data_IF_648805009770
#
_entry.id   IF_648805009770
#
_cell.length_a   1.000
_cell.length_b   1.000
_cell.length_c   1.000
_cell.angle_alpha   90.00
_cell.angle_beta   90.00
_cell.angle_gamma   90.00
#
_symmetry.space_group_name_H-M   'P 1'
#
loop_
_entity.id
_entity.type
_entity.pdbx_description
1 polymer ?
#
# COMPACT_ATOMS: atom_id res chain seq x y z
N UNK A 1 5.06 -14.23 8.37
CA UNK A 1 5.62 -13.78 9.98
C UNK A 1 4.34 -13.91 10.73
N UNK A 2 4.54 -14.72 11.80
CA UNK A 2 3.38 -15.29 12.82
C UNK A 2 3.48 -14.49 14.04
N UNK A 3 4.42 -13.16 14.16
CA UNK A 3 4.46 -12.37 15.47
C UNK A 3 4.71 -11.02 15.41
N UNK A 4 4.08 -10.29 16.03
CA UNK A 4 4.12 -8.42 15.91
C UNK A 4 4.62 -8.23 17.35
N UNK A 5 5.79 -7.66 17.25
CA UNK A 5 6.16 -6.87 18.77
C UNK A 5 6.39 -5.37 18.53
N UNK A 6 5.15 -4.56 19.43
CA UNK A 6 4.71 -2.79 19.24
C UNK A 6 5.83 -2.32 20.38
N UNK A 7 6.51 -1.39 20.31
CA UNK A 7 7.56 -0.31 20.95
C UNK A 7 6.77 0.92 20.72
N UNK A 8 7.30 1.48 21.97
CA UNK A 8 7.54 3.13 21.69
C UNK A 8 8.79 3.02 22.41
N UNK A 9 9.52 4.97 22.29
CA UNK A 9 10.73 5.17 22.40
C UNK A 9 10.80 5.46 24.14
N UNK A 10 9.64 6.01 24.49
CA UNK A 10 9.74 6.04 25.89
C UNK A 10 9.80 4.58 26.70
N UNK A 11 9.47 3.49 26.54
CA UNK A 11 9.49 1.95 26.91
C UNK A 11 10.07 1.61 26.18
N UNK A 12 11.43 1.73 25.29
CA UNK A 12 12.02 0.87 24.83
C UNK A 12 12.61 -0.56 24.59
N UNK A 13 12.02 -1.05 25.95
CA UNK A 13 12.54 -2.16 26.59
C UNK A 13 11.39 -2.95 27.13
N UNK A 14 10.28 -2.60 26.93
CA UNK A 14 8.57 -2.99 27.53
C UNK A 14 7.87 -3.33 25.81
N UNK A 15 7.31 -4.08 25.68
CA UNK A 15 6.61 -4.81 24.52
C UNK A 15 5.08 -4.14 24.89
N UNK A 16 4.47 -2.51 24.47
CA UNK A 16 2.86 -2.67 24.90
C UNK A 16 2.28 -2.99 23.80
N UNK A 17 2.64 -3.61 23.02
CA UNK A 17 1.66 -4.84 22.31
C UNK A 17 2.42 -6.22 21.30
N UNK A 18 1.73 -6.71 21.75
CA UNK A 18 2.32 -7.83 20.85
C UNK A 18 1.03 -8.92 20.25
N UNK A 19 1.10 -8.95 18.95
CA UNK A 19 0.42 -9.77 18.13
C UNK A 19 0.93 -11.51 17.65
N UNK A 20 0.38 -12.21 18.39
CA UNK A 20 0.65 -13.34 17.70
C UNK A 20 -0.43 -14.63 17.60
N UNK A 21 -0.09 -15.16 16.40
CA UNK A 21 -1.21 -16.16 16.49
C UNK A 21 -0.14 -17.67 16.54
N UNK A 22 -1.20 -18.85 17.17
CA UNK A 22 -0.27 -19.89 17.47
C UNK A 22 0.30 -20.60 16.36
N UNK A 23 1.50 -20.30 15.86
CA UNK A 23 2.46 -21.01 14.91
C UNK A 23 1.66 -20.34 13.76
N UNK A 24 0.55 -20.04 13.34
CA UNK A 24 -0.09 -19.43 12.18
C UNK A 24 0.28 -18.23 11.29
N UNK A 25 0.60 -17.70 10.18
CA UNK A 25 0.93 -16.56 9.54
C UNK A 25 -0.07 -15.44 9.66
N UNK A 26 0.58 -14.22 10.55
CA UNK A 26 -0.19 -13.09 10.02
C UNK A 26 -0.08 -12.49 8.92
N UNK A 27 1.03 -12.45 8.52
CA UNK A 27 1.06 -12.31 7.47
C UNK A 27 2.56 -12.04 6.72
N UNK A 28 2.58 -11.89 5.01
CA UNK A 28 3.64 -12.00 4.43
C UNK A 28 4.31 -10.87 3.77
N UNK A 29 5.37 -10.80 3.13
CA UNK A 29 6.00 -9.75 2.84
C UNK A 29 6.48 -10.09 1.43
N UNK A 30 5.77 -9.16 0.39
CA UNK A 30 5.97 -9.97 -1.24
C UNK A 30 7.07 -8.83 -1.43
N UNK A 31 8.30 -9.26 -2.80
CA UNK A 31 9.01 -7.72 -3.36
C UNK A 31 8.16 -7.85 -4.49
N UNK A 32 7.49 -6.46 -4.63
CA UNK A 32 6.60 -5.77 -5.80
C UNK A 32 7.41 -6.52 -6.99
N UNK A 33 8.36 -6.59 -7.28
CA UNK A 33 8.98 -6.75 -8.60
C UNK A 33 8.93 -8.61 -9.05
N UNK A 34 8.75 -9.12 -7.48
CA UNK A 34 8.55 -10.62 -7.92
C UNK A 34 7.13 -10.94 -8.51
N UNK A 35 5.83 -10.20 -7.87
CA UNK A 35 4.58 -10.22 -7.81
C UNK A 35 4.32 -9.21 -9.38
N UNK A 36 5.22 -8.97 -9.83
CA UNK A 36 5.25 -7.77 -11.20
C UNK A 36 5.07 -9.21 -12.16
N UNK A 37 6.55 -9.57 -11.91
CA UNK A 37 7.19 -10.88 -13.08
C UNK A 37 6.09 -12.17 -13.11
N UNK A 38 5.68 -12.22 -11.76
CA UNK A 38 5.05 -13.61 -11.95
C UNK A 38 3.45 -13.19 -12.42
N UNK A 39 2.72 -12.15 -12.06
CA UNK A 39 1.28 -11.87 -12.71
C UNK A 39 1.65 -11.50 -14.38
N UNK A 40 2.65 -11.04 -14.58
CA UNK A 40 3.04 -10.60 -16.06
C UNK A 40 3.34 -11.67 -17.02
N UNK A 41 3.69 -12.61 -15.96
CA UNK A 41 4.10 -14.01 -17.32
C UNK A 41 3.04 -14.77 -16.90
N UNK A 42 1.88 -14.92 -16.14
CA UNK A 42 0.26 -15.53 -16.41
C UNK A 42 -0.67 -14.34 -17.31
N UNK A 43 -0.34 -13.27 -17.79
CA UNK A 43 -0.89 -12.93 -18.45
C UNK A 43 -0.77 -13.04 -20.13
N UNK A 44 0.55 -12.73 -20.32
CA UNK A 44 1.23 -13.44 -21.64
C UNK A 44 0.84 -14.98 -21.72
N UNK A 45 0.02 -15.88 -20.78
CA UNK A 45 -0.66 -16.93 -21.35
C UNK A 45 -2.39 -16.92 -21.75
N UNK A 46 -2.51 -15.99 -21.48
CA UNK A 46 -4.12 -15.38 -21.88
C UNK A 46 -3.99 -15.15 -23.29
N UNK A 47 -4.78 -15.70 -24.22
CA UNK A 47 -5.11 -15.20 -25.56
C UNK A 47 -5.85 -14.09 -25.63
N UNK A 48 -6.55 -13.67 -24.64
CA UNK A 48 -7.73 -12.42 -24.12
C UNK A 48 -7.48 -11.33 -24.05
N UNK A 49 -6.10 -11.46 -23.75
CA UNK A 49 -5.16 -10.63 -23.12
C UNK A 49 -4.94 -9.51 -24.47
N UNK A 50 -4.88 -8.22 -24.58
CA UNK A 50 -3.86 -7.65 -25.80
C UNK A 50 -3.40 -6.67 -25.34
N UNK A 51 -1.98 -6.97 -25.27
CA UNK A 51 -1.07 -5.50 -24.64
C UNK A 51 -0.99 -4.21 -26.15
N UNK A 52 -1.35 -2.68 -25.71
CA UNK A 52 -1.13 -1.64 -26.43
C UNK A 52 -0.13 -1.02 -25.83
N UNK A 53 0.47 -0.69 -26.71
CA UNK A 53 1.19 0.90 -26.03
C UNK A 53 0.64 2.02 -26.01
N UNK A 54 0.88 3.27 -24.77
CA UNK A 54 -0.50 3.97 -24.41
C UNK A 54 -1.18 4.50 -25.66
N UNK A 55 -2.51 4.67 -24.92
CA UNK A 55 -3.49 5.17 -25.99
C UNK A 55 -3.59 6.65 -25.35
N UNK A 56 -4.10 7.21 -26.30
CA UNK A 56 -4.43 8.41 -25.77
C UNK A 56 -6.06 8.84 -25.56
N UNK A 57 -6.16 9.78 -24.87
CA UNK A 57 -7.99 9.61 -23.94
C UNK A 57 -8.44 9.99 -25.53
N UNK A 58 -9.00 10.47 -26.58
CA UNK A 58 -10.24 10.82 -27.68
C UNK A 58 -9.62 8.90 -28.33
N UNK A 59 -8.78 8.12 -28.29
CA UNK A 59 -8.63 6.67 -28.99
C UNK A 59 -9.28 6.23 -28.20
N UNK A 60 -9.38 6.38 -26.62
CA UNK A 60 -10.04 5.68 -25.95
C UNK A 60 -11.64 5.50 -25.98
N UNK A 61 -12.03 6.55 -25.97
CA UNK A 61 -13.36 7.28 -26.21
C UNK A 61 -14.14 6.76 -27.52
N UNK A 62 -13.42 6.64 -28.49
CA UNK A 62 -13.84 6.78 -29.92
C UNK A 62 -14.47 4.97 -29.88
N UNK A 63 -13.23 4.38 -29.13
CA UNK A 63 -13.20 2.58 -29.58
C UNK A 63 -14.32 2.16 -28.28
N UNK A 64 -15.40 2.98 -28.04
CA UNK A 64 -16.85 2.38 -27.33
C UNK A 64 -16.19 1.60 -26.44
N UNK A 65 -15.61 1.36 -25.55
CA UNK A 65 -15.60 0.23 -24.75
C UNK A 65 -16.60 0.04 -23.42
N UNK A 66 -16.95 -1.24 -23.26
CA UNK A 66 -18.30 -1.46 -22.41
C UNK A 66 -17.78 -1.04 -21.40
N UNK A 67 -16.71 -0.89 -20.56
CA UNK A 67 -15.87 -0.69 -19.39
C UNK A 67 -14.65 -0.30 -19.31
N UNK A 68 -13.78 0.81 -18.80
CA UNK A 68 -12.34 1.44 -18.97
C UNK A 68 -12.34 1.29 -17.10
N UNK A 69 -11.03 0.82 -16.89
CA UNK A 69 -10.32 0.41 -15.75
C UNK A 69 -9.35 1.56 -16.12
N UNK A 70 -9.41 2.73 -15.25
CA UNK A 70 -8.25 3.66 -15.20
C UNK A 70 -7.35 3.45 -13.50
N UNK A 71 -6.54 3.02 -13.81
CA UNK A 71 -5.68 2.93 -12.16
C UNK A 71 -3.83 4.27 -12.65
N UNK A 72 -4.02 4.86 -13.36
CA UNK A 72 -3.11 5.93 -13.87
C UNK A 72 -3.29 7.42 -13.50
N UNK A 73 -2.82 7.55 -12.21
CA UNK A 73 -3.00 9.20 -11.74
C UNK A 73 -2.53 10.25 -12.52
N UNK A 74 -1.26 9.88 -13.33
CA UNK A 74 -1.02 10.83 -14.74
C UNK A 74 -2.01 10.94 -15.59
N UNK A 75 -2.58 10.00 -15.99
CA UNK A 75 -3.34 10.06 -17.39
C UNK A 75 -4.46 11.29 -17.42
N UNK A 76 -5.02 11.72 -18.68
CA UNK A 76 -5.73 12.62 -18.88
C UNK A 76 -7.20 12.31 -18.28
N UNK A 77 -7.14 11.04 -18.41
CA UNK A 77 -8.82 10.90 -18.08
C UNK A 77 -8.91 11.11 -16.37
N UNK A 78 -8.08 10.90 -15.56
CA UNK A 78 -7.92 10.98 -14.11
C UNK A 78 -7.73 12.73 -14.51
N UNK A 79 -6.98 13.44 -14.87
CA UNK A 79 -7.07 15.09 -14.96
C UNK A 79 -8.07 15.27 -14.82
N UNK A 80 -8.95 14.97 -15.57
CA UNK A 80 -10.16 15.86 -16.30
C UNK A 80 -11.24 15.08 -15.59
N UNK A 81 -11.93 13.87 -15.05
CA UNK A 81 -12.54 12.90 -14.04
C UNK A 81 -12.66 12.72 -13.03
N UNK A 82 -11.23 13.06 -12.13
CA UNK A 82 -11.22 12.57 -10.83
C UNK A 82 -10.40 13.26 -10.34
N UNK A 83 -10.51 14.29 -10.17
CA UNK A 83 -9.31 15.27 -9.28
C UNK A 83 -10.35 15.52 -8.18
N UNK A 84 -11.20 15.66 -8.21
CA UNK A 84 -11.60 15.65 -6.45
C UNK A 84 -11.51 14.71 -5.56
N UNK A 85 -10.45 15.43 -4.73
CA UNK A 85 -10.19 14.55 -3.16
C UNK A 85 -10.20 14.92 -2.04
N UNK A 86 -10.67 14.11 -1.16
CA UNK A 86 -10.23 14.22 0.45
C UNK A 86 -8.45 14.18 0.16
N UNK A 87 -7.39 15.31 0.23
CA UNK A 87 -6.11 14.71 0.78
C UNK A 87 -5.89 15.34 1.97
N UNK A 88 -4.67 14.81 2.92
CA UNK A 88 -4.17 15.04 4.24
C UNK A 88 -2.50 14.86 3.68
N UNK A 89 -2.01 16.01 4.28
CA UNK A 89 -0.37 15.73 3.87
C UNK A 89 0.35 15.67 5.50
N UNK A 90 1.16 14.76 5.77
CA UNK A 90 1.53 14.13 7.10
C UNK A 90 2.64 14.99 7.29
N UNK A 91 2.75 15.87 6.35
CA UNK A 91 4.45 16.49 6.69
C UNK A 91 5.90 15.84 7.00
N UNK A 92 5.67 14.47 6.65
CA UNK A 92 6.83 13.17 6.61
C UNK A 92 6.88 12.66 5.28
N UNK A 93 8.20 12.07 5.44
CA UNK A 93 8.58 10.56 4.83
C UNK A 93 8.96 9.80 5.07
N UNK A 94 8.47 8.82 4.11
CA UNK A 94 8.59 7.43 4.15
C UNK A 94 10.03 7.33 3.74
N UNK A 95 10.67 6.58 4.13
CA UNK A 95 12.22 5.88 3.84
C UNK A 95 12.24 4.68 4.15
N UNK A 96 11.86 3.91 3.46
CA UNK A 96 12.75 2.37 3.13
C UNK A 96 14.26 1.99 2.72
N UNK A 97 14.26 0.65 3.06
CA UNK A 97 15.81 0.58 3.23
C UNK A 97 15.39 -1.37 2.91
N UNK A 98 16.58 -2.22 2.54
CA UNK A 98 16.23 -3.58 2.98
C UNK A 98 18.04 -3.67 4.12
N UNK A 99 17.88 -4.09 4.82
CA UNK A 99 18.99 -4.54 5.78
C UNK A 99 19.20 -6.24 5.02
N UNK A 100 20.25 -6.12 4.67
CA UNK A 100 21.16 -7.63 4.94
C UNK A 100 21.78 -7.76 6.76
N UNK A 101 21.62 -8.61 6.85
CA UNK A 101 22.31 -9.13 8.52
C UNK A 101 22.88 -10.37 8.42
N UNK A 102 23.76 -11.24 9.33
CA UNK A 102 24.11 -11.85 9.71
C UNK A 102 22.52 -13.26 10.02
N UNK A 103 22.39 -14.25 9.60
CA UNK A 103 21.58 -15.59 9.85
C UNK A 103 20.93 -15.06 11.12
N UNK A 104 19.52 -14.82 11.17
CA UNK A 104 18.18 -15.29 12.06
C UNK A 104 17.49 -16.36 11.60
N UNK A 105 17.90 -17.34 12.58
CA UNK A 105 17.54 -18.83 12.40
C UNK A 105 15.73 -18.55 12.61
N UNK A 106 14.55 -18.76 12.04
CA UNK A 106 13.32 -18.60 12.01
C UNK A 106 13.22 -16.71 11.59
N UNK A 107 13.43 -15.79 11.36
CA UNK A 107 13.13 -14.47 11.10
C UNK A 107 11.65 -14.26 10.77
N UNK A 108 10.91 -14.24 11.52
CA UNK A 108 9.49 -14.21 11.55
C UNK A 108 8.99 -13.15 12.03
N UNK A 109 9.43 -12.17 12.85
CA UNK A 109 8.97 -11.69 14.16
C UNK A 109 9.13 -9.89 13.11
N UNK A 110 8.00 -9.56 13.21
CA UNK A 110 8.28 -8.04 13.00
C UNK A 110 7.69 -7.09 14.11
N UNK A 111 9.12 -6.10 13.85
CA UNK A 111 9.10 -5.03 15.08
C UNK A 111 8.63 -3.89 14.49
N UNK A 112 7.96 -3.08 15.06
CA UNK A 112 6.96 -1.75 15.10
C UNK A 112 7.85 -0.80 16.26
N UNK A 113 8.69 -0.04 16.20
CA UNK A 113 8.54 1.15 17.53
C UNK A 113 7.87 2.60 17.08
N UNK A 114 7.63 3.06 17.63
CA UNK A 114 7.07 4.20 17.63
C UNK A 114 7.71 5.06 18.41
N UNK A 115 8.96 6.21 17.83
CA UNK A 115 9.82 7.15 17.86
C UNK A 115 9.19 8.35 18.14
N UNK A 116 9.84 9.34 18.69
CA UNK A 116 9.62 10.82 18.80
C UNK A 116 9.15 11.30 17.24
N UNK A 117 10.12 10.52 16.25
CA UNK A 117 10.22 11.52 14.56
C UNK A 117 9.04 10.41 13.97
N UNK A 118 8.49 9.31 14.40
CA UNK A 118 7.56 8.60 13.96
C UNK A 118 7.80 7.33 13.73
N UNK A 119 6.79 6.37 13.54
CA UNK A 119 7.17 4.91 13.16
C UNK A 119 8.05 4.32 12.23
N UNK A 120 8.75 3.48 12.70
CA UNK A 120 9.96 2.55 12.19
C UNK A 120 9.17 1.05 12.33
N UNK A 121 9.61 0.84 11.14
CA UNK A 121 9.50 -0.95 11.09
C UNK A 121 10.55 -1.54 10.56
N UNK A 122 10.76 -2.97 11.14
CA UNK A 122 11.57 -4.10 10.47
C UNK A 122 10.81 -4.76 10.78
N UNK A 123 10.56 -5.70 9.22
CA UNK A 123 9.94 -6.52 8.87
C UNK A 123 10.55 -7.42 8.08
N UNK A 124 10.99 -8.93 8.15
CA UNK A 124 11.39 -9.87 7.44
C UNK A 124 11.02 -10.51 6.58
N UNK A 125 12.24 -10.49 5.30
CA UNK A 125 11.92 -10.79 4.28
C UNK A 125 12.35 -12.17 4.03
N UNK A 126 13.22 -12.72 4.66
CA UNK A 126 14.11 -14.11 4.70
C UNK A 126 15.08 -13.87 6.15
N UNK A 127 15.79 -15.12 6.39
CA UNK A 127 16.58 -15.27 7.24
C UNK A 127 17.89 -14.62 7.47
N UNK A 128 18.17 -13.87 6.25
CA UNK A 128 19.20 -12.77 5.96
C UNK A 128 18.96 -11.62 5.93
N UNK A 129 17.91 -10.97 5.20
CA UNK A 129 17.54 -9.98 4.86
C UNK A 129 15.91 -9.47 6.03
N UNK A 130 16.10 -8.26 5.90
CA UNK A 130 14.86 -7.61 6.52
C UNK A 130 14.28 -6.41 6.17
N UNK A 131 13.47 -6.12 5.13
CA UNK A 131 12.85 -4.78 5.06
C UNK A 131 12.90 -3.75 6.15
N UNK A 132 13.08 -2.24 6.20
CA UNK A 132 12.83 -0.97 7.46
C UNK A 132 11.89 -0.09 6.33
N UNK A 133 10.99 0.45 7.20
CA UNK A 133 10.16 1.26 6.51
C UNK A 133 10.43 2.77 7.79
N UNK A 134 10.43 3.57 7.35
CA UNK A 134 10.49 4.55 8.58
C UNK A 134 9.62 6.06 8.16
N UNK A 135 8.80 6.41 8.72
CA UNK A 135 7.68 7.26 7.99
C UNK A 135 8.17 8.24 9.41
N UNK A 136 9.23 9.48 8.52
CA UNK A 136 9.90 10.48 9.33
C UNK A 136 9.34 11.61 9.35
N UNK A 137 9.15 12.16 10.40
CA UNK A 137 8.05 13.54 10.29
C UNK A 137 9.19 14.44 10.25
N UNK A 138 9.41 15.04 9.28
CA UNK A 138 10.59 16.22 8.86
C UNK A 138 10.42 17.10 7.19
N UNK A 139 10.33 18.07 7.58
CA UNK A 139 10.26 19.06 6.33
C UNK A 139 10.84 19.18 5.56
N UNK A 140 12.27 18.48 5.69
CA UNK A 140 12.85 18.49 4.19
C UNK A 140 13.51 16.84 4.21
N UNK A 141 14.13 16.45 2.86
CA UNK A 141 14.78 14.68 3.04
C UNK A 141 15.71 14.92 3.68
N UNK A 142 16.03 13.62 4.13
CA UNK A 142 17.06 13.38 5.06
C UNK A 142 18.04 12.64 4.11
N UNK A 143 19.76 12.67 4.01
CA UNK A 143 20.61 11.86 3.20
C UNK A 143 20.74 10.46 3.58
N UNK A 144 20.66 9.90 3.36
CA UNK A 144 21.23 8.09 3.02
C UNK A 144 21.86 8.25 4.15
N UNK A 145 22.82 8.61 5.18
CA UNK A 145 23.91 8.54 6.01
C UNK A 145 22.90 8.55 7.36
N UNK A 146 22.20 9.94 7.10
CA UNK A 146 20.88 10.29 8.45
C UNK A 146 20.41 9.09 8.41
N UNK A 147 19.94 8.33 7.71
CA UNK A 147 18.96 7.90 8.00
C UNK A 147 19.52 6.17 7.86
N UNK A 148 20.87 5.98 7.64
CA UNK A 148 21.28 4.35 8.51
C UNK A 148 21.44 4.41 9.49
N UNK A 149 22.47 5.88 10.38
CA UNK A 149 22.10 5.88 11.74
C UNK A 149 21.03 6.08 12.42
N UNK A 150 19.66 6.42 12.09
CA UNK A 150 18.46 6.46 12.36
C UNK A 150 17.90 4.60 12.56
N UNK A 151 18.59 3.73 11.51
CA UNK A 151 17.79 2.56 11.37
C UNK A 151 18.76 1.99 12.53
N UNK A 152 20.43 2.12 13.01
CA UNK A 152 21.21 1.73 13.44
C UNK A 152 20.46 1.51 15.09
N UNK A 153 20.22 2.60 15.12
CA UNK A 153 19.80 3.49 16.55
C UNK A 153 18.68 2.70 17.07
N UNK A 154 17.53 2.09 15.73
CA UNK A 154 16.32 1.87 16.12
C UNK A 154 16.67 0.10 15.83
N UNK A 155 17.39 -0.63 15.71
CA UNK A 155 17.63 -1.76 14.98
C UNK A 155 17.46 -2.61 16.36
N UNK A 156 16.40 -3.77 16.58
CA UNK A 156 16.24 -4.45 17.26
C UNK A 156 16.89 -5.46 17.63
N UNK A 157 17.56 -5.94 16.80
CA UNK A 157 18.46 -7.34 16.98
C UNK A 157 19.45 -7.80 16.33
N UNK A 158 19.44 -6.96 15.12
CA UNK A 158 19.71 -7.71 13.60
C UNK A 158 21.58 -7.29 13.80
N UNK A 159 22.17 -8.05 13.42
CA UNK A 159 23.70 -7.36 13.15
C UNK A 159 23.93 -7.24 11.83
N UNK A 160 23.85 -5.98 11.34
CA UNK A 160 23.55 -5.45 9.55
C UNK A 160 25.06 -5.43 9.33
N UNK A 161 25.30 -6.58 7.99
CA UNK A 161 26.56 -6.37 7.42
C UNK A 161 26.60 -5.15 5.89
N UNK A 162 24.95 -4.63 5.65
CA UNK A 162 25.01 -3.88 4.58
C UNK A 162 23.34 -3.46 4.38
N UNK A 163 23.16 -1.90 4.18
CA UNK A 163 21.76 -1.57 4.18
C UNK A 163 21.92 -1.02 2.34
N UNK A 164 20.66 -1.34 1.52
CA UNK A 164 21.05 -1.54 0.39
C UNK A 164 19.42 -0.35 0.39
N UNK A 165 19.23 -0.33 -1.29
CA UNK A 165 17.69 -0.21 -2.07
C UNK A 165 17.08 1.24 -1.02
N UNK A 166 17.73 2.17 -0.60
CA UNK A 166 17.20 3.34 0.12
C UNK A 166 16.16 3.99 -1.28
N UNK A 167 14.60 4.16 -0.88
CA UNK A 167 14.05 4.79 -1.79
C UNK A 167 13.03 5.79 -0.53
N UNK A 168 12.58 6.97 -1.53
CA UNK A 168 11.86 7.42 -0.30
C UNK A 168 10.50 8.50 -1.23
N UNK A 169 9.55 8.91 -0.54
CA UNK A 169 8.13 9.50 -0.47
C UNK A 169 7.82 10.11 0.16
N UNK A 170 7.11 11.23 -0.27
CA UNK A 170 6.38 12.55 0.73
C UNK A 170 4.72 11.42 1.05
N UNK A 171 4.89 11.46 2.35
CA UNK A 171 3.89 10.62 2.71
C UNK A 171 2.09 11.48 3.02
N UNK A 172 1.55 11.36 2.28
CA UNK A 172 -0.07 12.14 1.95
C UNK A 172 -1.07 11.20 1.66
N UNK A 173 -2.16 10.86 2.74
CA UNK A 173 -3.56 10.76 2.59
C UNK A 173 -4.13 10.67 0.78
N UNK A 174 -5.20 10.21 0.42
CA UNK A 174 -6.35 10.96 -0.48
C UNK A 174 -7.07 9.42 -0.45
N UNK A 175 -8.37 9.96 -0.63
CA UNK A 175 -9.20 9.57 -0.44
C UNK A 175 -10.17 10.15 -2.15
N UNK A 176 -10.52 9.17 -3.19
CA UNK A 176 -11.19 9.89 -4.38
C UNK A 176 -12.71 10.12 -3.69
N UNK A 177 -13.35 11.30 -4.71
CA UNK A 177 -15.03 11.36 -3.63
C UNK A 177 -15.83 10.63 -4.65
N UNK A 178 -15.14 10.38 -6.09
CA UNK A 178 -16.23 9.91 -7.00
C UNK A 178 -15.25 8.74 -7.51
N UNK A 179 -15.77 7.56 -7.69
CA UNK A 179 -14.81 6.42 -8.45
C UNK A 179 -15.25 5.89 -9.79
N UNK A 180 -16.20 6.44 -10.71
CA UNK A 180 -16.70 6.05 -11.38
C UNK A 180 -16.89 8.01 -12.36
N UNK A 181 -16.70 7.93 -13.78
CA UNK A 181 -17.73 8.43 -14.48
C UNK A 181 -17.82 7.81 -16.12
N UNK A 182 -19.29 7.96 -16.01
CA UNK A 182 -20.19 7.02 -17.31
C UNK A 182 -19.59 5.43 -17.06
N UNK A 183 -18.98 5.13 -18.15
CA UNK A 183 -18.36 3.46 -18.01
C UNK A 183 -17.22 3.78 -17.57
N UNK A 184 -16.05 4.68 -17.19
CA UNK A 184 -14.82 4.89 -16.36
C UNK A 184 -14.71 4.66 -15.15
N UNK A 185 -14.13 3.77 -14.35
CA UNK A 185 -14.06 3.54 -13.47
C UNK A 185 -12.44 3.62 -12.58
N UNK A 186 -12.12 4.37 -11.67
CA UNK A 186 -11.26 4.89 -11.17
C UNK A 186 -10.70 3.64 -10.35
N UNK A 187 -9.53 2.87 -10.29
CA UNK A 187 -9.30 2.41 -9.48
C UNK A 187 -7.42 1.89 -8.81
N UNK A 188 -7.42 1.41 -8.25
CA UNK A 188 -6.02 1.09 -7.40
C UNK A 188 -5.74 2.16 -6.45
N UNK A 189 -4.24 2.72 -6.39
CA UNK A 189 -3.84 3.99 -5.94
C UNK A 189 -4.57 5.58 -6.47
N UNK A 190 -5.26 4.97 -7.33
CA UNK A 190 -6.43 6.60 -7.88
C UNK A 190 -7.41 6.74 -6.87
N UNK A 191 -7.84 5.28 -6.10
CA UNK A 191 -9.13 5.78 -5.35
C UNK A 191 -8.69 5.37 -4.06
N UNK A 192 -7.87 5.60 -3.34
CA UNK A 192 -7.41 5.61 -1.87
C UNK A 192 -5.57 5.75 -1.98
N UNK A 193 -5.41 6.36 -1.40
CA UNK A 193 -3.95 6.58 -0.63
C UNK A 193 -3.84 6.64 0.94
N UNK A 194 -3.31 5.52 1.21
CA UNK A 194 -3.18 5.91 3.24
C UNK A 194 -1.98 5.52 3.74
N UNK A 195 -2.06 6.11 4.89
CA UNK A 195 -0.15 6.35 5.66
C UNK A 195 0.14 4.92 5.59
N UNK A 196 1.37 4.66 5.26
CA UNK A 196 2.08 3.27 4.88
C UNK A 196 1.95 2.83 6.59
N UNK A 197 1.11 2.86 7.19
CA UNK A 197 1.35 2.42 8.55
C UNK A 197 0.91 0.70 8.23
N UNK A 198 1.83 0.11 8.61
CA UNK A 198 0.92 -1.53 9.07
C UNK A 198 1.06 -1.94 7.47
N UNK A 199 1.03 -1.13 6.53
CA UNK A 199 1.59 -2.17 4.67
C UNK A 199 0.49 -2.03 4.21
N UNK A 200 -1.34 -1.84 4.74
CA UNK A 200 -2.37 -2.10 4.23
C UNK A 200 -2.70 -1.33 2.89
N UNK A 201 -1.98 -0.76 2.90
CA UNK A 201 -2.78 0.05 0.95
C UNK A 201 -2.66 -0.61 -0.30
N UNK A 202 -1.81 -2.13 -0.61
CA UNK A 202 -2.15 -2.66 -1.15
C UNK A 202 -3.05 -3.95 -0.66
N UNK A 203 -3.65 -4.22 0.45
CA UNK A 203 -4.55 -4.58 0.87
C UNK A 203 -5.90 -4.72 0.35
N UNK A 204 -6.04 -3.21 0.95
CA UNK A 204 -7.61 -2.47 0.68
C UNK A 204 -7.75 -2.44 -0.88
N UNK A 205 -6.49 -2.07 -1.97
CA UNK A 205 -6.67 -2.68 -3.67
C UNK A 205 -6.96 -4.04 -4.02
N UNK A 206 -6.50 -5.12 -2.81
CA UNK A 206 -7.23 -6.52 -3.48
C UNK A 206 -8.03 -6.80 -2.90
N UNK A 207 -8.58 -6.31 -2.08
CA UNK A 207 -10.66 -6.05 -1.49
C UNK A 207 -10.85 -5.70 -2.96
N UNK A 208 -10.28 -4.52 -3.51
CA UNK A 208 -11.27 -3.97 -4.05
C UNK A 208 -11.29 -4.46 -5.58
N UNK A 209 -9.98 -5.53 -5.71
CA UNK A 209 -10.19 -6.49 -6.66
C UNK A 209 -11.43 -8.01 -6.80
N UNK A 210 -11.70 -7.94 -5.44
CA UNK A 210 -12.25 -9.25 -5.23
C UNK A 210 -13.78 -8.61 -5.58
N UNK A 211 -14.24 -7.11 -5.06
CA UNK A 211 -15.04 -6.74 -4.78
C UNK A 211 -15.66 -6.57 -6.37
N UNK A 212 -14.91 -6.39 -7.01
CA UNK A 212 -14.97 -5.41 -8.58
C UNK A 212 -15.08 -7.25 -9.51
N UNK A 213 -14.36 -8.17 -9.10
CA UNK A 213 -14.70 -9.38 -9.83
C UNK A 213 -16.18 -10.22 -9.58
N UNK A 214 -16.87 -9.83 -7.88
CA UNK A 214 -17.80 -10.44 -7.90
C UNK A 214 -18.91 -9.89 -8.54
N UNK A 215 -18.61 -8.36 -8.86
CA UNK A 215 -19.94 -7.51 -9.36
C UNK A 215 -19.77 -8.08 -10.97
N UNK A 216 -18.88 -8.20 -11.40
CA UNK A 216 -18.60 -8.67 -12.99
C UNK A 216 -18.83 -9.71 -13.11
N UNK A 217 -18.77 -11.17 -12.67
CA UNK A 217 -18.69 -12.21 -12.64
C UNK A 217 -20.52 -12.17 -12.47
N UNK A 218 -21.01 -12.16 -11.25
CA UNK A 218 -22.48 -11.91 -10.74
C UNK A 218 -23.00 -11.61 -12.38
N UNK A 219 -22.63 -10.22 -13.17
CA UNK A 219 -23.55 -9.51 -13.83
C UNK A 219 -23.23 -10.61 -15.46
N UNK A 220 -22.23 -11.20 -15.18
CA UNK A 220 -21.80 -12.12 -16.56
C UNK A 220 -22.84 -13.17 -16.25
N UNK A 221 -23.17 -14.27 -15.60
CA UNK A 221 -23.81 -15.65 -14.91
C UNK A 221 -25.30 -14.92 -15.33
N UNK A 222 -26.10 -13.91 -14.66
CA UNK A 222 -26.89 -13.26 -15.36
C UNK A 222 -27.17 -12.60 -16.59
N UNK A 223 -26.39 -12.35 -17.35
CA UNK A 223 -26.58 -12.09 -18.84
C UNK A 223 -26.73 -11.06 -19.16
N UNK A 224 -26.16 -10.00 -18.19
CA UNK A 224 -26.40 -8.48 -17.54
C UNK A 224 -25.17 -8.07 -18.42
N UNK A 225 -25.54 -6.31 -18.68
CA UNK A 225 -24.35 -6.10 -19.56
C UNK A 225 -23.33 -5.33 -18.76
N UNK A 226 -22.08 -5.26 -18.87
CA UNK A 226 -20.58 -4.92 -18.18
C UNK A 226 -20.79 -3.39 -18.14
N UNK A 227 -21.76 -2.53 -18.18
CA UNK A 227 -21.67 -0.84 -18.28
C UNK A 227 -21.64 -0.16 -17.39
N UNK A 228 -21.96 0.98 -17.00
CA UNK A 228 -22.35 2.32 -15.85
C UNK A 228 -22.74 1.14 -14.95
N UNK A 229 -23.37 0.72 -14.92
CA UNK A 229 -24.12 -0.14 -13.63
C UNK A 229 -22.75 -0.82 -12.72
N UNK A 230 -22.02 -1.48 -13.55
CA UNK A 230 -20.33 -1.84 -13.10
C UNK A 230 -20.37 -1.22 -11.77
N UNK A 231 -19.76 -0.05 -12.14
CA UNK A 231 -18.98 1.11 -11.77
C UNK A 231 -19.71 1.68 -10.49
N UNK A 232 -21.02 2.29 -10.72
CA UNK A 232 -22.36 2.52 -9.61
C UNK A 232 -22.07 1.51 -8.40
N UNK A 233 -22.36 -0.12 -8.55
CA UNK A 233 -22.31 -0.78 -7.72
C UNK A 233 -20.99 -0.94 -6.93
N UNK A 234 -19.81 -1.00 -7.63
CA UNK A 234 -18.53 -1.06 -7.01
C UNK A 234 -18.20 0.53 -6.07
N UNK A 235 -19.00 1.33 -6.88
CA UNK A 235 -18.45 2.48 -5.82
C UNK A 235 -19.68 2.12 -4.55
N UNK A 236 -20.79 1.92 -4.80
CA UNK A 236 -21.79 1.51 -3.13
C UNK A 236 -21.06 0.69 -2.54
N UNK A 237 -20.82 -0.13 -2.76
CA UNK A 237 -19.99 -1.20 -1.95
C UNK A 237 -18.51 -1.55 -1.64
N UNK A 238 -17.68 -0.29 -2.08
CA UNK A 238 -16.31 -0.29 -1.25
C UNK A 238 -15.95 1.08 -0.95
N UNK A 239 -16.87 2.68 -1.25
CA UNK A 239 -16.33 3.84 -0.89
C UNK A 239 -16.66 4.15 0.41
N UNK A 240 -17.78 3.69 1.26
CA UNK A 240 -17.74 4.24 2.52
C UNK A 240 -16.60 3.14 3.12
N UNK A 241 -16.28 1.50 3.02
CA UNK A 241 -15.35 0.86 3.55
C UNK A 241 -13.79 1.35 3.06
N UNK A 242 -13.69 2.00 2.32
CA UNK A 242 -12.41 2.73 2.29
C UNK A 242 -12.21 3.92 2.91
N UNK A 243 -13.15 4.63 2.77
CA UNK A 243 -12.73 5.82 3.86
C UNK A 243 -13.00 5.87 4.84
N UNK A 244 -13.81 4.52 5.71
CA UNK A 244 -13.93 4.06 7.36
C UNK A 244 -12.55 3.40 7.74
N UNK A 245 -11.86 3.05 5.96
CA UNK A 245 -10.42 2.40 6.72
C UNK A 245 -9.67 3.39 6.71
N UNK A 246 -9.53 4.44 5.78
CA UNK A 246 -8.27 5.24 5.57
C UNK A 246 -8.21 5.96 7.00
N UNK A 247 -9.36 6.35 7.40
CA UNK A 247 -9.85 7.44 8.67
C UNK A 247 -9.33 6.72 9.71
N UNK A 248 -9.68 5.33 10.08
CA UNK A 248 -9.37 4.44 11.17
C UNK A 248 -7.77 4.47 10.99
N UNK A 249 -7.30 4.28 9.89
CA UNK A 249 -5.51 4.54 9.35
C UNK A 249 -4.79 5.86 10.36
N UNK A 250 -5.33 7.06 9.93
CA UNK A 250 -5.25 8.26 10.37
C UNK A 250 -5.46 8.58 11.78
N UNK A 251 -6.69 7.95 12.32
CA UNK A 251 -6.50 8.01 13.44
C UNK A 251 -5.57 7.14 14.06
N UNK A 252 -5.32 6.22 14.33
CA UNK A 252 -4.08 5.41 15.01
C UNK A 252 -2.96 6.48 14.65
N UNK A 253 -2.24 6.53 13.83
CA UNK A 253 -0.67 7.50 13.47
C UNK A 253 -1.21 8.61 14.15
N UNK A 254 -2.33 9.06 14.67
CA UNK A 254 -2.46 10.70 15.26
C UNK A 254 -2.69 9.98 16.70
N UNK A 255 -3.48 9.19 17.47
CA UNK A 255 -2.92 8.56 18.64
C UNK A 255 -1.69 8.29 19.22
N UNK A 256 -0.47 7.58 18.39
CA UNK A 256 0.65 7.56 18.47
C UNK A 256 1.51 8.72 18.33
N UNK A 257 1.25 10.01 17.46
CA UNK A 257 1.36 11.16 17.66
C UNK A 257 1.45 12.04 18.96
N UNK A 258 0.32 11.62 19.65
CA UNK A 258 -0.13 12.62 20.80
C UNK A 258 0.62 11.94 21.91
N UNK A 259 1.05 10.89 22.18
CA UNK A 259 1.71 10.13 23.56
C UNK A 259 3.41 10.30 23.15
N UNK A 260 3.91 11.11 21.82
CA UNK A 260 5.23 11.16 21.91
C UNK A 260 5.44 13.30 22.30
#
# INVERSE_FOLDING_TARGET
>A
INKIKVYTEKNSNEEILKFSNNNEEIFSIIKNYELYKLLNDELKKSKLIKKKKMINFNDIIKQNYKLIINCNPKHQITKKFFSKRLEKNYNSYAYTAIINHKKVIKNNIAFQNFTNNGPIAFLPISEIQTSVVYSLKTKNRKKNIEIQNLINKYNPQYSITKINNYNFFELRSSNLRKYYKDNILAFGDLLHRIHPLAGQGFNMSLRDINILSDIIDKKINLGLDLDNSVCAEFQKNSQDKNYLFSTSVDFIYELFNFES
#
